data_IF_422317999255
#
_entry.id   IF_422317999255
#
_cell.length_a   1.000
_cell.length_b   1.000
_cell.length_c   1.000
_cell.angle_alpha   90.00
_cell.angle_beta   90.00
_cell.angle_gamma   90.00
#
_symmetry.space_group_name_H-M   'P 1'
#
loop_
_entity.id
_entity.type
_entity.pdbx_description
1 polymer ?
#
# COMPACT_ATOMS: atom_id res chain seq x y z
N UNK A 1 31.44 22.02 59.37
CA UNK A 1 30.17 23.26 58.82
C UNK A 1 29.63 22.35 58.00
N UNK A 2 28.19 22.38 58.76
CA UNK A 2 27.05 21.13 58.08
C UNK A 2 26.74 22.01 56.95
N UNK A 3 26.05 21.12 55.89
CA UNK A 3 25.75 21.77 54.36
C UNK A 3 24.33 21.09 54.60
N UNK A 4 22.84 22.08 54.48
CA UNK A 4 21.96 21.53 55.15
C UNK A 4 20.99 20.53 53.71
N UNK A 5 20.19 20.10 54.44
CA UNK A 5 19.35 19.23 52.90
C UNK A 5 18.44 21.01 53.02
N UNK A 6 18.41 21.15 51.54
CA UNK A 6 17.15 21.65 51.19
C UNK A 6 16.18 20.92 50.83
N UNK A 7 15.00 20.51 50.86
CA UNK A 7 14.11 19.93 50.17
C UNK A 7 13.15 20.75 49.15
N UNK A 8 13.40 19.99 48.07
CA UNK A 8 12.99 20.38 46.48
C UNK A 8 11.60 20.13 46.91
N UNK A 9 10.81 20.27 46.74
CA UNK A 9 9.17 20.50 46.16
C UNK A 9 9.23 19.49 45.14
N UNK A 10 8.55 18.39 45.52
CA UNK A 10 8.16 17.70 43.83
C UNK A 10 6.92 18.51 43.38
N UNK A 11 6.97 18.62 42.25
CA UNK A 11 5.87 19.58 41.59
C UNK A 11 5.45 17.84 40.95
N UNK A 12 4.15 17.82 41.24
CA UNK A 12 3.14 16.45 40.69
C UNK A 12 2.42 17.28 39.74
N UNK A 13 3.40 17.25 38.51
CA UNK A 13 2.37 17.05 37.29
C UNK A 13 1.21 16.78 37.49
N UNK A 14 0.15 17.19 38.14
CA UNK A 14 -1.18 16.81 38.00
C UNK A 14 -1.67 16.53 36.32
N UNK A 15 -1.97 15.04 36.03
CA UNK A 15 -2.71 14.97 34.67
C UNK A 15 -3.79 15.42 34.80
N UNK A 16 -4.10 16.40 33.14
CA UNK A 16 -4.87 16.92 33.14
C UNK A 16 -6.19 16.63 33.54
N UNK A 17 -7.06 17.31 33.81
CA UNK A 17 -8.59 17.21 34.53
C UNK A 17 -9.31 16.72 32.61
N UNK A 18 -9.62 15.55 32.28
CA UNK A 18 -10.51 15.40 31.15
C UNK A 18 -11.42 16.13 31.55
N UNK A 19 -11.76 17.49 31.02
CA UNK A 19 -12.87 18.40 30.34
C UNK A 19 -13.05 17.76 29.53
N UNK A 20 -14.22 16.42 29.86
CA UNK A 20 -14.57 15.27 28.64
C UNK A 20 -16.11 15.80 28.63
N UNK A 21 -16.52 16.86 28.74
CA UNK A 21 -18.15 17.38 28.75
C UNK A 21 -18.85 17.62 27.72
N UNK A 22 -18.38 17.55 26.71
CA UNK A 22 -18.73 17.92 25.31
C UNK A 22 -20.14 16.84 24.99
N UNK A 23 -21.07 17.01 24.49
CA UNK A 23 -22.10 15.80 23.89
C UNK A 23 -21.40 15.32 22.44
N UNK A 24 -21.27 13.83 22.56
CA UNK A 24 -20.61 12.96 21.44
C UNK A 24 -21.72 13.26 20.40
N UNK A 25 -21.52 13.80 19.25
CA UNK A 25 -22.26 14.47 18.13
C UNK A 25 -22.05 12.72 17.44
N UNK A 26 -23.65 12.20 17.68
CA UNK A 26 -23.59 10.82 16.20
C UNK A 26 -24.02 11.75 14.81
N UNK A 27 -23.52 11.34 13.57
CA UNK A 27 -23.46 11.44 12.31
C UNK A 27 -24.55 10.05 11.72
N UNK A 28 -24.57 9.31 12.43
CA UNK A 28 -25.03 7.86 11.73
C UNK A 28 -26.00 7.54 11.17
N UNK A 29 -27.34 8.40 11.16
CA UNK A 29 -28.15 8.52 10.52
C UNK A 29 -28.70 9.82 9.56
N UNK A 30 -29.15 9.86 8.64
CA UNK A 30 -29.32 10.64 7.18
C UNK A 30 -30.92 11.14 7.91
N UNK A 31 -30.76 12.92 8.21
CA UNK A 31 -31.91 13.31 8.51
C UNK A 31 -31.60 13.77 9.90
N UNK A 32 -30.57 14.00 11.16
CA UNK A 32 -30.24 14.40 11.52
C UNK A 32 -30.20 15.62 11.59
N UNK A 33 -30.78 16.77 11.81
CA UNK A 33 -30.75 18.44 11.49
C UNK A 33 -29.79 19.22 11.38
N UNK A 34 -28.50 18.40 11.62
CA UNK A 34 -27.84 19.26 11.84
C UNK A 34 -26.43 18.81 10.84
N UNK A 35 -26.76 17.46 9.95
CA UNK A 35 -25.86 17.65 9.13
C UNK A 35 -25.66 18.13 7.43
N UNK A 36 -24.75 18.43 7.13
CA UNK A 36 -24.71 19.39 5.74
C UNK A 36 -23.31 19.49 5.11
N UNK A 37 -23.09 17.96 4.56
CA UNK A 37 -22.04 17.62 3.72
C UNK A 37 -21.47 18.55 2.54
N UNK A 38 -20.37 18.56 2.77
CA UNK A 38 -19.90 19.40 1.56
C UNK A 38 -19.64 18.18 -0.24
N UNK A 39 -20.55 18.37 -0.91
CA UNK A 39 -20.47 18.14 -2.40
C UNK A 39 -19.51 17.17 -2.57
N UNK A 40 -19.44 16.15 -3.22
CA UNK A 40 -18.24 15.21 -3.71
C UNK A 40 -18.94 14.56 -4.78
N UNK A 41 -18.47 15.04 -6.09
CA UNK A 41 -18.98 14.45 -7.08
C UNK A 41 -17.80 13.79 -7.82
N UNK A 42 -17.69 12.25 -7.07
CA UNK A 42 -16.72 11.52 -7.68
C UNK A 42 -16.34 11.27 -9.11
N UNK A 43 -14.75 11.20 -9.54
CA UNK A 43 -14.62 11.44 -11.18
C UNK A 43 -15.40 12.80 -11.92
N UNK A 44 -15.05 13.41 -11.38
CA UNK A 44 -15.25 15.23 -11.78
C UNK A 44 -13.55 15.49 -12.02
N UNK A 45 -13.21 15.85 -12.96
CA UNK A 45 -11.78 16.10 -13.55
C UNK A 45 -11.34 17.84 -13.11
N UNK A 46 -12.51 17.90 -12.71
CA UNK A 46 -12.40 19.27 -11.73
C UNK A 46 -12.28 18.87 -10.81
N UNK A 47 -11.06 19.45 -10.49
CA UNK A 47 -10.96 19.74 -8.37
C UNK A 47 -12.13 20.81 -8.06
N UNK A 48 -12.29 21.18 -8.37
CA UNK A 48 -13.37 22.51 -7.50
C UNK A 48 -14.41 22.23 -7.60
N UNK A 49 -15.17 20.98 -8.73
CA UNK A 49 -16.54 20.79 -8.88
C UNK A 49 -16.53 19.17 -8.35
N UNK A 50 -15.40 18.42 -8.33
CA UNK A 50 -15.12 17.51 -7.34
C UNK A 50 -15.44 17.14 -6.45
N UNK A 51 -14.95 18.45 -5.50
CA UNK A 51 -14.50 19.08 -3.90
C UNK A 51 -13.90 17.67 -3.12
N UNK A 52 -13.06 18.74 -2.23
CA UNK A 52 -12.63 17.91 -1.23
C UNK A 52 -12.97 16.51 -0.46
N UNK A 53 -11.83 15.48 -0.02
CA UNK A 53 -12.45 14.24 0.56
C UNK A 53 -12.58 14.83 2.12
N UNK A 54 -13.59 14.41 3.09
CA UNK A 54 -13.70 15.11 4.35
C UNK A 54 -14.34 13.90 5.19
N UNK A 55 -13.17 13.81 6.21
CA UNK A 55 -14.06 12.64 7.27
C UNK A 55 -13.88 13.34 8.72
N UNK A 56 -13.11 14.55 8.60
CA UNK A 56 -12.99 15.06 10.02
C UNK A 56 -13.92 14.99 10.67
N UNK A 57 -14.16 14.94 12.43
CA UNK A 57 -14.64 14.75 13.12
C UNK A 57 -14.68 15.72 14.50
N UNK A 58 -14.15 16.75 14.17
CA UNK A 58 -14.17 18.38 14.96
C UNK A 58 -15.11 18.79 14.81
N UNK A 59 -15.55 19.79 15.93
CA UNK A 59 -16.84 19.94 16.13
C UNK A 59 -17.53 20.72 15.12
N UNK A 60 -16.33 22.02 14.67
CA UNK A 60 -16.97 22.64 13.15
C UNK A 60 -17.30 22.38 12.15
N UNK A 61 -16.01 20.60 11.96
CA UNK A 61 -16.42 20.16 10.61
C UNK A 61 -17.13 19.13 10.55
N UNK A 62 -17.55 18.37 11.58
CA UNK A 62 -18.47 17.07 11.81
C UNK A 62 -19.95 17.10 10.97
N UNK A 63 -20.18 18.23 10.46
CA UNK A 63 -21.94 18.79 10.01
C UNK A 63 -20.94 18.16 8.09
N UNK A 64 -19.93 18.85 7.74
CA UNK A 64 -19.40 18.76 6.60
C UNK A 64 -18.65 17.51 5.85
N UNK A 65 -18.64 16.96 6.62
CA UNK A 65 -18.05 15.55 6.48
C UNK A 65 -18.98 14.78 5.24
N UNK A 66 -18.16 14.12 4.17
CA UNK A 66 -18.67 13.18 3.08
C UNK A 66 -18.11 12.27 2.45
N UNK A 67 -16.81 11.63 3.77
CA UNK A 67 -16.84 10.45 3.86
C UNK A 67 -16.37 9.67 4.79
N UNK A 68 -16.36 7.93 4.90
CA UNK A 68 -16.59 7.94 6.16
C UNK A 68 -15.30 7.11 6.39
N UNK A 69 -14.85 7.20 7.50
CA UNK A 69 -13.64 6.52 8.00
C UNK A 69 -13.06 7.76 9.03
N UNK A 70 -11.20 7.74 8.46
CA UNK A 70 -10.38 8.48 9.31
C UNK A 70 -9.17 8.44 8.65
N UNK A 71 -8.49 9.62 8.55
CA UNK A 71 -7.75 10.27 7.67
C UNK A 71 -6.46 9.53 8.53
N UNK A 72 -5.04 8.94 7.38
CA UNK A 72 -3.65 8.31 8.38
C UNK A 72 -4.03 6.75 8.40
N UNK A 73 -5.12 6.54 7.70
CA UNK A 73 -5.26 4.94 7.69
C UNK A 73 -5.00 4.44 8.65
N UNK A 74 -4.47 2.98 8.67
CA UNK A 74 -3.83 2.28 9.94
C UNK A 74 -3.49 2.71 10.95
N UNK A 75 -2.86 4.16 10.53
CA UNK A 75 -1.83 5.06 11.65
C UNK A 75 -3.20 6.04 12.46
N UNK A 76 -4.68 5.95 12.28
CA UNK A 76 -5.56 6.80 12.65
C UNK A 76 -5.88 6.53 14.18
N UNK A 77 -5.60 4.70 14.79
CA UNK A 77 -5.31 4.71 16.16
C UNK A 77 -4.54 5.00 17.39
N UNK A 78 -3.45 5.10 16.41
CA UNK A 78 -1.98 5.75 17.38
C UNK A 78 -2.35 6.96 17.26
N UNK A 79 -2.99 8.18 16.64
CA UNK A 79 -3.69 9.41 16.65
C UNK A 79 -4.65 9.71 17.81
N UNK A 80 -5.67 8.55 17.78
CA UNK A 80 -6.60 8.91 18.67
C UNK A 80 -5.99 8.20 20.37
N UNK A 81 -4.79 7.30 20.30
CA UNK A 81 -4.24 7.00 21.51
C UNK A 81 -3.86 8.32 22.16
N UNK A 82 -2.81 8.43 20.94
CA UNK A 82 -1.72 9.76 21.85
C UNK A 82 -2.49 10.88 22.33
N UNK A 83 -4.10 11.12 21.94
CA UNK A 83 -4.83 11.83 22.03
C UNK A 83 -5.82 11.69 23.49
N UNK A 84 -5.85 10.54 23.66
CA UNK A 84 -6.64 10.56 24.85
C UNK A 84 -5.60 9.57 26.12
N UNK A 85 -4.01 9.92 25.76
CA UNK A 85 -3.04 9.99 26.45
C UNK A 85 -2.72 11.02 27.41
N UNK A 86 -3.34 12.00 26.57
CA UNK A 86 -2.75 13.70 26.63
C UNK A 86 -1.62 14.36 26.05
N UNK A 87 -1.45 13.37 24.74
CA UNK A 87 0.15 13.87 24.18
C UNK A 87 -0.28 14.71 23.17
N UNK A 88 -1.74 14.35 23.22
CA UNK A 88 -2.25 15.88 21.40
C UNK A 88 -3.78 16.09 22.19
N UNK A 89 -3.77 17.70 22.19
CA UNK A 89 -5.21 18.11 22.76
C UNK A 89 -5.90 17.71 21.56
N UNK A 90 -7.42 17.45 22.54
CA UNK A 90 -8.18 17.08 21.54
C UNK A 90 -8.83 17.36 19.91
N UNK A 91 -8.59 18.90 20.09
CA UNK A 91 -8.79 19.43 18.83
C UNK A 91 -7.53 19.61 17.73
N UNK A 92 -6.47 18.25 18.11
CA UNK A 92 -5.30 18.46 17.57
C UNK A 92 -5.02 18.69 15.54
N UNK A 93 -4.78 19.34 15.18
CA UNK A 93 -4.81 19.64 13.60
C UNK A 93 -3.48 19.84 12.67
N UNK A 94 -2.95 18.64 12.20
CA UNK A 94 -1.44 19.13 11.51
C UNK A 94 -2.28 20.42 10.83
N UNK A 95 -0.86 21.17 10.15
CA UNK A 95 -0.76 22.05 8.92
C UNK A 95 0.12 21.38 8.05
N UNK A 96 -0.91 21.55 6.81
CA UNK A 96 -0.23 21.20 5.58
C UNK A 96 -0.40 21.89 4.40
N UNK A 97 -0.10 23.00 4.62
CA UNK A 97 -0.18 24.49 3.73
C UNK A 97 1.28 24.62 3.05
N UNK A 98 2.08 24.32 3.41
CA UNK A 98 3.20 24.45 2.75
C UNK A 98 4.20 22.66 2.66
N UNK A 99 3.15 21.96 2.13
CA UNK A 99 3.21 20.50 1.73
C UNK A 99 3.28 20.10 0.32
N UNK A 100 2.80 21.23 -0.88
CA UNK A 100 2.93 21.02 -2.01
C UNK A 100 4.25 19.40 -2.32
N UNK A 101 3.75 19.18 -3.64
CA UNK A 101 4.77 17.77 -4.27
C UNK A 101 5.95 18.60 -5.28
N UNK A 102 7.01 18.16 -4.79
CA UNK A 102 8.21 18.95 -5.47
C UNK A 102 8.73 18.21 -6.90
N UNK A 103 7.44 17.87 -7.56
CA UNK A 103 7.10 17.21 -8.72
C UNK A 103 5.66 17.23 -9.09
N UNK A 104 5.12 18.41 -10.35
CA UNK A 104 3.75 17.75 -10.50
C UNK A 104 3.64 17.23 -11.54
N UNK A 105 2.81 16.26 -11.24
CA UNK A 105 2.33 15.23 -12.12
C UNK A 105 1.59 15.62 -12.98
N UNK A 106 1.52 15.80 -14.26
CA UNK A 106 0.59 16.21 -15.71
C UNK A 106 -0.83 15.53 -15.00
N UNK A 107 -1.98 16.20 -15.15
CA UNK A 107 -3.23 15.59 -15.03
C UNK A 107 -3.23 14.49 -15.69
N UNK A 108 -4.16 13.59 -15.56
CA UNK A 108 -4.32 12.12 -16.13
C UNK A 108 -6.27 12.56 -16.65
N UNK A 109 -6.51 11.82 -17.88
CA UNK A 109 -8.07 11.55 -17.80
C UNK A 109 -8.43 10.45 -17.06
N UNK A 110 -7.79 9.24 -16.47
CA UNK A 110 -8.72 8.85 -15.91
C UNK A 110 -8.55 9.78 -14.05
N UNK A 111 -7.90 10.94 -13.58
CA UNK A 111 -8.44 11.15 -12.28
C UNK A 111 -9.88 11.53 -12.77
N UNK A 112 -10.29 12.01 -13.74
CA UNK A 112 -11.81 12.22 -14.13
C UNK A 112 -12.55 11.58 -14.48
N UNK A 113 -12.20 9.92 -14.39
CA UNK A 113 -12.98 9.04 -14.72
C UNK A 113 -12.89 7.58 -12.83
N UNK A 114 -14.19 8.07 -12.81
CA UNK A 114 -15.04 7.68 -11.74
C UNK A 114 -15.19 5.55 -11.70
N UNK A 115 -14.74 5.27 -13.05
CA UNK A 115 -14.35 3.63 -13.41
C UNK A 115 -12.99 3.22 -12.84
N UNK A 116 -11.77 4.44 -13.84
CA UNK A 116 -10.98 3.86 -13.40
C UNK A 116 -10.00 4.04 -12.45
N UNK A 117 -10.04 5.35 -11.55
CA UNK A 117 -9.88 5.23 -10.13
C UNK A 117 -10.62 5.24 -9.07
N UNK A 118 -10.74 4.03 -7.75
CA UNK A 118 -11.83 3.93 -7.12
C UNK A 118 -11.29 3.64 -5.93
N UNK A 119 -10.10 3.47 -5.59
CA UNK A 119 -9.68 3.25 -4.64
C UNK A 119 -8.11 4.11 -4.15
N UNK A 120 -8.21 5.31 -4.49
CA UNK A 120 -7.48 6.27 -4.13
C UNK A 120 -8.13 7.71 -4.50
N UNK A 121 -7.89 8.71 -4.24
CA UNK A 121 -8.09 10.10 -4.30
C UNK A 121 -7.33 10.86 -5.29
N UNK A 122 -7.59 11.02 -6.49
CA UNK A 122 -6.45 11.40 -7.65
C UNK A 122 -6.08 13.04 -7.57
N UNK A 123 -6.77 13.58 -6.40
CA UNK A 123 -6.34 15.35 -6.52
C UNK A 123 -5.87 14.96 -4.84
N UNK A 124 -5.70 14.15 -4.13
CA UNK A 124 -5.10 13.63 -2.76
C UNK A 124 -3.73 14.44 -2.70
N UNK A 125 -3.01 14.70 -3.95
CA UNK A 125 -1.43 15.18 -3.79
C UNK A 125 -1.47 16.50 -3.75
N UNK A 126 -2.08 17.09 -4.00
CA UNK A 126 -1.58 18.68 -3.91
C UNK A 126 -3.20 19.39 -3.43
N UNK A 127 -3.64 19.41 -1.94
CA UNK A 127 -4.91 19.80 -1.66
C UNK A 127 -4.33 21.38 -1.58
N UNK A 128 -3.15 22.15 -1.67
CA UNK A 128 -3.20 23.61 -1.36
C UNK A 128 -3.43 24.37 -2.25
N UNK A 129 -2.88 23.07 -3.93
CA UNK A 129 -3.90 23.48 -5.39
C UNK A 129 -5.00 24.03 -5.64
N UNK A 130 -5.42 22.54 -5.07
CA UNK A 130 -6.47 22.17 -5.81
C UNK A 130 -8.07 22.70 -4.54
N UNK A 131 -7.89 22.79 -3.39
CA UNK A 131 -8.57 23.08 -2.44
C UNK A 131 -8.03 24.39 -1.29
N UNK A 132 -7.30 25.05 -1.73
CA UNK A 132 -7.29 26.42 -0.86
C UNK A 132 -8.46 26.83 -0.36
N UNK A 133 -9.09 27.62 -1.56
CA UNK A 133 -10.84 27.84 -0.57
C UNK A 133 -11.34 27.28 0.67
N UNK A 134 -11.32 25.61 1.02
CA UNK A 134 -11.78 24.64 1.41
C UNK A 134 -10.95 24.97 2.91
N UNK A 135 -9.45 24.86 2.51
CA UNK A 135 -8.04 24.82 3.47
C UNK A 135 -8.56 26.84 4.59
N UNK A 136 -8.86 27.75 3.88
CA UNK A 136 -9.10 29.16 4.21
C UNK A 136 -10.31 29.17 5.02
N UNK A 137 -11.07 28.58 4.44
CA UNK A 137 -12.65 28.11 5.03
C UNK A 137 -12.92 27.50 6.45
N UNK A 138 -11.63 26.64 6.76
CA UNK A 138 -10.99 26.45 7.89
C UNK A 138 -11.50 24.85 8.15
N UNK A 139 -11.75 24.14 6.93
CA UNK A 139 -12.09 22.72 6.48
C UNK A 139 -10.74 21.96 7.05
N UNK A 140 -11.20 20.80 7.26
CA UNK A 140 -10.00 19.63 7.63
C UNK A 140 -9.66 18.56 6.32
N UNK A 141 -8.87 19.49 5.03
CA UNK A 141 -8.67 18.97 4.39
C UNK A 141 -6.91 18.08 4.02
N UNK A 142 -6.83 16.72 4.05
CA UNK A 142 -6.44 16.63 4.03
C UNK A 142 -5.34 15.90 2.92
N UNK A 143 -4.04 15.53 2.50
CA UNK A 143 -3.49 14.81 1.63
C UNK A 143 -3.34 13.39 1.87
N UNK A 144 -3.84 13.07 0.77
CA UNK A 144 -3.67 11.00 0.82
C UNK A 144 -2.76 10.95 -0.06
N UNK A 145 -1.85 11.78 -0.94
CA UNK A 145 -1.01 11.36 -1.34
C UNK A 145 0.11 12.03 -1.14
N UNK A 146 1.24 11.75 -0.87
CA UNK A 146 2.35 12.62 -0.86
C UNK A 146 3.49 12.43 -1.64
N UNK A 147 4.37 13.52 -2.29
CA UNK A 147 5.27 13.24 -3.60
C UNK A 147 6.64 13.76 -2.76
N UNK A 148 8.05 12.87 -2.70
CA UNK A 148 9.07 14.04 -2.45
C UNK A 148 10.30 12.97 -3.50
N UNK A 149 11.36 13.12 -3.17
CA UNK A 149 12.79 13.17 -4.26
C UNK A 149 13.53 12.31 -2.81
N UNK A 150 14.31 11.46 -2.81
CA UNK A 150 15.17 10.83 -2.00
C UNK A 150 17.06 10.71 -3.33
N UNK A 151 17.54 10.51 -2.37
CA UNK A 151 18.36 9.00 -2.29
C UNK A 151 18.41 7.55 -1.84
N UNK A 152 18.42 6.57 -2.37
CA UNK A 152 18.26 5.41 -1.97
C UNK A 152 19.52 4.49 -1.75
N UNK A 153 19.55 4.08 -0.85
CA UNK A 153 20.59 2.77 -0.96
C UNK A 153 20.07 1.56 -0.68
N UNK A 154 20.46 0.20 -0.99
CA UNK A 154 19.96 -1.06 -0.82
C UNK A 154 21.65 -2.05 -0.80
N UNK A 155 21.90 -2.69 -0.18
CA UNK A 155 22.72 -3.38 -0.59
C UNK A 155 22.88 -4.65 -1.51
N UNK A 156 21.65 -5.12 -2.56
CA UNK A 156 21.80 -5.29 -3.71
C UNK A 156 22.51 -4.88 -4.63
N UNK A 157 21.97 -3.29 -4.72
CA UNK A 157 22.67 -1.76 -5.88
C UNK A 157 24.44 -2.55 -5.72
N UNK A 158 24.54 -1.86 -4.63
CA UNK A 158 26.10 -2.15 -4.31
C UNK A 158 26.74 -3.40 -4.71
N UNK A 159 26.13 -4.34 -4.65
CA UNK A 159 26.37 -6.15 -5.18
C UNK A 159 26.19 -6.02 -6.47
N UNK A 160 25.05 -5.45 -7.35
CA UNK A 160 24.56 -5.41 -8.56
C UNK A 160 25.95 -4.46 -9.48
N UNK A 161 26.46 -3.20 -8.66
CA UNK A 161 27.32 -2.51 -9.20
C UNK A 161 28.87 -3.13 -9.04
N UNK A 162 29.03 -4.22 -8.28
CA UNK A 162 30.58 -4.99 -8.28
C UNK A 162 30.17 -6.00 -9.13
N UNK A 163 28.87 -6.68 -9.68
CA UNK A 163 28.99 -7.68 -10.37
C UNK A 163 28.80 -6.84 -11.71
N UNK A 164 28.70 -5.73 -12.47
CA UNK A 164 29.05 -5.07 -13.41
C UNK A 164 27.19 -5.09 -13.72
N UNK A 165 26.14 -5.54 -13.19
CA UNK A 165 25.12 -5.65 -13.91
C UNK A 165 24.79 -3.96 -13.86
N UNK A 166 25.08 -3.15 -13.10
CA UNK A 166 24.57 -1.83 -12.63
C UNK A 166 26.17 -0.93 -13.06
N UNK A 167 25.72 0.31 -14.01
CA UNK A 167 27.02 1.08 -14.05
C UNK A 167 26.55 2.50 -13.06
N UNK A 168 27.51 2.85 -12.64
CA UNK A 168 27.67 4.24 -12.16
C UNK A 168 27.29 5.41 -13.15
N UNK A 169 26.26 5.76 -13.78
CA UNK A 169 26.28 7.16 -14.20
C UNK A 169 26.06 8.07 -13.95
N UNK A 170 26.29 8.55 -12.90
CA UNK A 170 26.25 10.05 -12.25
C UNK A 170 24.89 10.45 -12.15
N UNK A 171 24.10 10.15 -12.52
CA UNK A 171 22.93 10.60 -12.74
C UNK A 171 21.55 9.56 -12.40
N UNK A 172 21.29 8.55 -12.47
CA UNK A 172 20.41 7.31 -11.84
C UNK A 172 21.23 7.29 -10.47
N UNK A 173 22.55 6.13 -10.91
CA UNK A 173 23.35 5.83 -10.02
C UNK A 173 24.36 6.64 -9.85
N UNK A 174 23.86 7.21 -8.95
CA UNK A 174 25.32 8.16 -8.29
C UNK A 174 26.40 8.15 -7.48
N UNK A 175 26.78 6.92 -7.24
CA UNK A 175 27.58 6.38 -6.40
C UNK A 175 27.85 4.99 -6.89
N UNK A 176 29.51 4.63 -6.10
CA UNK A 176 30.18 3.29 -5.86
C UNK A 176 29.62 2.46 -4.98
N UNK A 177 28.78 3.12 -4.08
CA UNK A 177 28.31 3.14 -2.91
C UNK A 177 26.72 2.38 -2.86
N UNK A 178 26.49 2.61 -4.00
CA UNK A 178 24.81 2.36 -4.62
C UNK A 178 23.74 3.05 -4.41
N UNK A 179 24.29 4.59 -4.31
CA UNK A 179 22.99 5.28 -3.96
C UNK A 179 22.43 6.00 -5.07
N UNK A 180 21.18 5.90 -5.42
CA UNK A 180 20.28 6.20 -6.55
C UNK A 180 19.27 6.93 -6.10
N UNK A 181 19.02 8.00 -7.46
CA UNK A 181 18.31 8.88 -7.37
C UNK A 181 16.83 8.13 -7.66
N UNK A 182 15.77 8.67 -6.65
CA UNK A 182 14.36 8.41 -6.75
C UNK A 182 13.44 9.06 -6.43
N UNK A 183 12.25 9.21 -7.52
CA UNK A 183 11.40 10.06 -7.27
C UNK A 183 9.73 9.06 -6.00
N UNK A 184 9.59 9.18 -5.01
CA UNK A 184 9.06 8.84 -4.20
C UNK A 184 7.10 9.88 -3.85
N UNK A 185 6.41 8.38 -3.73
CA UNK A 185 4.55 8.91 -3.81
C UNK A 185 4.55 8.05 -2.63
N UNK A 186 4.13 8.12 -1.90
CA UNK A 186 2.77 7.48 -0.31
C UNK A 186 1.53 7.91 -1.03
N UNK A 187 0.78 6.56 -1.11
CA UNK A 187 -0.92 6.52 -0.99
C UNK A 187 -1.25 6.23 0.28
N UNK A 188 -2.71 6.66 0.54
CA UNK A 188 -3.53 6.36 1.33
C UNK A 188 -4.77 5.64 0.99
N UNK A 189 -5.17 4.66 1.26
CA UNK A 189 -6.58 4.02 0.26
C UNK A 189 -7.66 5.01 0.62
N UNK A 190 -8.33 5.49 -0.19
CA UNK A 190 -9.96 6.10 -0.65
C UNK A 190 -10.47 5.76 -1.38
N UNK A 191 -11.68 5.14 -0.76
CA UNK A 191 -12.61 3.97 -1.88
C UNK A 191 -13.83 4.65 -1.99
N UNK A 192 -13.98 5.06 -3.46
CA UNK A 192 -15.56 5.14 -4.05
C UNK A 192 -16.62 4.25 -3.79
N UNK A 193 -17.15 3.59 -2.88
CA UNK A 193 -18.14 2.25 -2.53
C UNK A 193 -18.65 1.90 -3.66
N UNK A 194 -19.42 2.66 -4.71
CA UNK A 194 -20.23 2.53 -6.15
C UNK A 194 -18.84 2.00 -7.13
N UNK A 195 -17.92 2.23 -7.52
CA UNK A 195 -16.86 1.91 -8.01
C UNK A 195 -16.10 0.45 -7.64
N UNK A 196 -15.80 0.25 -6.36
CA UNK A 196 -14.86 -0.63 -6.25
C UNK A 196 -16.31 -1.79 -5.57
N UNK A 197 -17.54 -1.46 -5.12
CA UNK A 197 -18.64 -2.60 -6.05
C UNK A 197 -18.69 -3.38 -7.51
N UNK A 198 -18.71 -2.21 -8.12
CA UNK A 198 -18.54 -2.64 -9.64
C UNK A 198 -17.50 -3.74 -10.10
N UNK A 199 -15.69 -3.25 -9.68
CA UNK A 199 -15.06 -3.81 -9.72
C UNK A 199 -14.84 -5.01 -8.80
N UNK A 200 -15.47 -5.37 -8.04
CA UNK A 200 -16.16 -6.59 -7.71
C UNK A 200 -17.46 -7.44 -7.82
N UNK A 201 -18.06 -6.77 -8.69
CA UNK A 201 -18.91 -7.09 -9.43
C UNK A 201 -20.47 -7.74 -8.69
N UNK A 202 -20.38 -6.78 -7.66
CA UNK A 202 -21.27 -7.07 -6.73
C UNK A 202 -21.94 -5.97 -6.58
N UNK A 203 -22.99 -5.95 -5.66
CA UNK A 203 -23.89 -4.70 -5.35
C UNK A 203 -23.89 -3.58 -3.98
N UNK A 204 -23.30 -2.27 -4.12
CA UNK A 204 -22.71 -1.18 -3.47
C UNK A 204 -23.34 -1.92 -2.22
N UNK A 205 -25.05 -2.24 -1.78
CA UNK A 205 -25.21 -2.74 -0.81
C UNK A 205 -24.79 -3.77 0.37
N UNK A 206 -24.33 -4.71 -0.94
CA UNK A 206 -23.64 -5.61 -0.33
C UNK A 206 -22.31 -5.58 0.47
N UNK A 207 -21.81 -4.94 -0.79
CA UNK A 207 -20.22 -4.68 -0.36
C UNK A 207 -20.19 -4.22 1.24
N UNK A 208 -21.19 -2.66 0.97
CA UNK A 208 -21.52 -1.51 2.88
C UNK A 208 -21.48 -2.99 4.09
N UNK A 209 -22.71 -4.02 3.82
CA UNK A 209 -23.35 -4.37 4.36
C UNK A 209 -21.91 -5.71 5.14
N UNK A 210 -20.94 -6.04 4.15
CA UNK A 210 -20.34 -7.23 4.20
C UNK A 210 -19.14 -6.26 5.18
N UNK A 211 -19.09 -5.39 4.94
CA UNK A 211 -17.67 -4.42 5.33
C UNK A 211 -17.83 -4.32 6.65
N UNK A 212 -19.18 -3.49 7.21
CA UNK A 212 -19.56 -3.58 8.13
C UNK A 212 -19.93 -4.50 9.22
N UNK A 213 -20.43 -5.63 8.89
CA UNK A 213 -20.45 -6.79 9.23
C UNK A 213 -19.12 -7.69 10.06
N UNK A 214 -17.78 -7.92 8.90
CA UNK A 214 -17.16 -8.08 8.98
C UNK A 214 -15.51 -7.40 9.74
N UNK A 215 -15.84 -6.28 10.02
CA UNK A 215 -15.49 -5.04 10.56
C UNK A 215 -16.07 -4.47 11.96
N UNK A 216 -16.66 -6.19 12.64
CA UNK A 216 -17.73 -6.05 14.43
C UNK A 216 -17.96 -5.14 14.30
N UNK A 217 -18.89 -4.71 13.29
CA UNK A 217 -20.25 -3.81 13.52
C UNK A 217 -18.89 -2.16 13.20
N UNK A 218 -17.56 -1.92 13.11
CA UNK A 218 -17.02 -0.35 12.88
C UNK A 218 -17.88 -0.11 11.29
N UNK A 219 -17.88 1.48 11.93
CA UNK A 219 -18.36 2.62 10.63
C UNK A 219 -19.46 2.21 10.48
N UNK A 220 -20.74 2.67 11.83
CA UNK A 220 -21.86 2.03 11.34
C UNK A 220 -22.63 2.85 9.88
N UNK A 221 -22.10 4.18 10.50
CA UNK A 221 -22.31 5.13 7.94
C UNK A 221 -22.46 3.84 7.13
N UNK A 222 -21.98 2.95 7.13
CA UNK A 222 -21.70 2.02 5.79
C UNK A 222 -23.30 1.42 5.46
N UNK A 223 -23.76 1.44 6.82
CA UNK A 223 -25.06 0.80 6.87
C UNK A 223 -26.19 1.79 6.59
N UNK A 224 -26.07 2.96 7.39
CA UNK A 224 -26.82 4.14 7.97
C UNK A 224 -26.89 5.19 7.10
N UNK A 225 -25.82 5.56 6.41
CA UNK A 225 -25.35 7.11 5.48
C UNK A 225 -25.34 6.18 3.64
N UNK A 226 -26.29 6.32 3.06
CA UNK A 226 -26.19 5.05 1.78
C UNK A 226 -25.52 6.36 0.65
N UNK A 227 -25.54 8.10 1.61
CA UNK A 227 -25.89 9.07 0.40
C UNK A 227 -24.28 9.31 0.35
N UNK A 228 -23.65 8.63 1.41
CA UNK A 228 -22.11 9.32 1.83
C UNK A 228 -21.45 7.86 0.55
N UNK A 229 -20.63 8.09 -0.32
CA UNK A 229 -20.28 7.45 -1.66
C UNK A 229 -18.67 6.69 -1.41
N UNK A 230 -17.97 7.76 -0.22
CA UNK A 230 -16.52 7.66 0.15
C UNK A 230 -16.10 7.23 1.59
N UNK A 231 -15.16 6.29 1.27
CA UNK A 231 -14.68 5.32 2.64
C UNK A 231 -13.51 5.25 2.45
N UNK A 232 -12.47 5.91 3.98
CA UNK A 232 -10.97 5.90 4.19
C UNK A 232 -10.83 4.60 4.76
N UNK A 233 -10.71 3.02 4.20
CA UNK A 233 -10.64 2.21 5.14
C UNK A 233 -9.02 2.03 6.27
N UNK A 234 -9.19 2.08 7.06
CA UNK A 234 -8.37 1.89 7.99
C UNK A 234 -7.17 0.69 7.99
N UNK A 235 -6.33 0.54 6.66
CA UNK A 235 -5.46 -0.53 5.78
C UNK A 235 -4.63 0.21 5.95
N UNK A 236 -3.55 -0.78 5.15
CA UNK A 236 -2.10 -0.33 4.39
C UNK A 236 -1.96 0.70 3.47
N UNK A 237 -1.71 1.77 2.86
CA UNK A 237 -1.46 2.11 2.06
C UNK A 237 -0.58 1.64 0.72
N UNK A 238 -0.52 2.37 -0.35
CA UNK A 238 1.18 1.99 -0.90
C UNK A 238 2.25 2.83 -1.25
N UNK A 239 3.41 2.56 -1.72
CA UNK A 239 4.35 3.16 -1.90
C UNK A 239 4.58 3.46 -3.42
N UNK A 240 5.37 3.85 -4.41
CA UNK A 240 5.91 4.15 -5.12
C UNK A 240 6.68 4.68 -5.25
N UNK A 241 8.26 4.29 -6.24
CA UNK A 241 9.47 4.48 -6.25
C UNK A 241 9.67 4.49 -7.47
N UNK A 242 10.13 5.78 -8.15
CA UNK A 242 10.35 5.99 -9.63
C UNK A 242 11.51 6.05 -10.04
N UNK A 243 12.44 5.60 -10.98
CA UNK A 243 13.72 5.68 -11.19
C UNK A 243 13.74 6.36 -12.73
N UNK A 244 14.27 7.49 -12.84
CA UNK A 244 14.67 8.10 -13.85
C UNK A 244 13.62 9.18 -13.96
N UNK A 245 13.41 9.98 -14.51
CA UNK A 245 12.53 11.12 -14.21
C UNK A 245 11.17 10.58 -14.91
N UNK A 246 10.36 11.43 -13.77
CA UNK A 246 9.09 10.99 -13.50
C UNK A 246 8.10 11.48 -14.31
N UNK A 247 8.08 12.53 -15.32
CA UNK A 247 7.46 12.94 -16.50
C UNK A 247 7.38 11.24 -17.67
N UNK A 248 8.38 11.16 -17.90
CA UNK A 248 8.99 9.46 -18.70
C UNK A 248 7.61 8.34 -18.22
N UNK A 249 7.00 8.30 -17.16
CA UNK A 249 6.17 7.45 -16.87
C UNK A 249 4.48 7.36 -17.64
N UNK A 250 4.28 8.44 -17.98
CA UNK A 250 3.49 8.22 -18.59
C UNK A 250 3.11 8.43 -20.11
N UNK A 251 4.83 8.61 -20.63
CA UNK A 251 5.41 8.70 -22.15
C UNK A 251 5.11 7.23 -22.67
N UNK A 252 4.30 7.07 -23.88
CA UNK A 252 4.30 5.70 -24.72
C UNK A 252 5.72 5.74 -25.14
N UNK A 253 5.97 6.28 -25.99
CA UNK A 253 7.74 6.55 -26.37
C UNK A 253 8.46 6.05 -26.03
N UNK A 254 8.64 6.02 -24.52
CA UNK A 254 10.14 4.87 -23.74
C UNK A 254 9.51 4.26 -23.12
N UNK A 255 10.35 3.54 -22.94
CA UNK A 255 10.25 1.69 -22.45
C UNK A 255 9.96 1.99 -20.80
N UNK A 256 9.12 1.09 -20.38
CA UNK A 256 8.75 1.28 -19.30
C UNK A 256 8.80 -0.48 -18.33
N UNK A 257 9.93 -0.62 -17.26
CA UNK A 257 10.08 -1.54 -16.69
C UNK A 257 9.06 -1.38 -15.26
N UNK A 258 8.22 -2.38 -15.04
CA UNK A 258 7.43 -2.19 -13.55
C UNK A 258 7.64 -3.39 -13.10
N UNK A 259 7.41 -3.42 -11.56
CA UNK A 259 7.66 -3.95 -10.54
C UNK A 259 6.36 -4.08 -9.27
N UNK A 260 5.20 -4.79 -9.21
CA UNK A 260 4.83 -4.70 -8.01
C UNK A 260 4.88 -5.34 -7.58
N UNK A 261 4.87 -5.14 -5.73
CA UNK A 261 5.53 -5.85 -4.64
C UNK A 261 3.77 -5.67 -3.47
N UNK A 262 3.47 -6.95 -3.33
CA UNK A 262 3.48 -7.21 -1.69
C UNK A 262 3.92 -7.28 -0.63
N UNK A 263 3.99 -6.57 0.18
CA UNK A 263 4.68 -6.65 0.79
C UNK A 263 4.77 -8.05 2.03
N UNK A 264 5.97 -8.35 2.19
CA UNK A 264 6.84 -9.35 3.15
C UNK A 264 7.60 -9.17 4.28
N UNK A 265 7.17 -8.31 5.09
CA UNK A 265 8.10 -8.07 6.05
C UNK A 265 9.36 -9.18 6.40
N UNK A 266 9.33 -10.30 6.75
CA UNK A 266 10.66 -11.12 7.34
C UNK A 266 11.17 -11.04 6.07
N UNK A 267 10.87 -11.20 4.86
CA UNK A 267 11.60 -11.24 3.37
C UNK A 267 12.66 -10.53 3.19
N UNK A 268 11.49 -9.08 2.94
CA UNK A 268 11.96 -7.40 2.61
C UNK A 268 12.98 -6.55 3.76
N UNK A 269 12.92 -6.81 4.90
CA UNK A 269 13.79 -6.60 6.00
C UNK A 269 14.68 -7.27 6.17
N UNK A 270 14.54 -8.78 6.63
CA UNK A 270 15.31 -9.55 7.25
C UNK A 270 15.45 -10.72 6.53
N UNK A 271 15.46 -10.72 4.99
CA UNK A 271 16.33 -11.73 4.29
C UNK A 271 16.14 -13.19 4.34
N UNK A 272 14.92 -13.01 5.24
CA UNK A 272 14.35 -14.92 5.44
C UNK A 272 14.38 -15.27 3.97
N UNK A 273 15.18 -16.92 3.73
CA UNK A 273 14.88 -17.67 2.75
C UNK A 273 13.80 -18.42 2.63
N UNK A 274 12.82 -18.71 3.51
CA UNK A 274 11.56 -19.07 3.66
C UNK A 274 10.96 -18.86 2.25
N UNK A 275 10.81 -17.42 1.49
CA UNK A 275 10.21 -17.17 0.67
C UNK A 275 10.78 -16.17 -0.59
N UNK A 276 10.54 -16.00 -1.75
CA UNK A 276 11.20 -15.38 -3.12
C UNK A 276 10.90 -14.05 -2.86
N UNK A 277 10.25 -13.25 -2.14
CA UNK A 277 9.64 -11.79 -1.96
C UNK A 277 10.99 -10.85 -2.25
N UNK A 278 12.06 -10.97 -1.32
CA UNK A 278 13.26 -10.08 -1.34
C UNK A 278 14.20 -10.33 -2.45
N UNK A 279 14.13 -11.69 -2.67
CA UNK A 279 15.20 -11.64 -4.20
C UNK A 279 14.39 -11.32 -5.32
N UNK A 280 13.00 -11.16 -5.68
CA UNK A 280 12.32 -10.81 -6.72
C UNK A 280 12.09 -9.20 -6.73
N UNK A 281 11.67 -8.86 -5.12
CA UNK A 281 12.20 -7.15 -4.88
C UNK A 281 12.93 -6.39 -5.35
N UNK A 282 14.29 -7.06 -5.24
CA UNK A 282 16.23 -6.79 -5.75
C UNK A 282 15.92 -6.58 -7.05
N UNK A 283 15.49 -8.20 -7.85
CA UNK A 283 15.86 -7.94 -9.12
C UNK A 283 14.95 -6.84 -9.64
N UNK A 284 13.51 -6.70 -8.78
CA UNK A 284 12.25 -5.64 -9.70
C UNK A 284 13.20 -4.14 -9.87
N UNK A 285 13.84 -3.81 -8.71
CA UNK A 285 14.63 -2.46 -8.56
C UNK A 285 15.79 -2.59 -9.30
N UNK A 286 16.45 -3.94 -9.19
CA UNK A 286 17.77 -3.67 -10.69
C UNK A 286 17.52 -3.64 -11.85
N UNK A 287 16.19 -4.12 -12.33
CA UNK A 287 15.76 -4.19 -13.77
C UNK A 287 15.09 -2.52 -13.91
N UNK A 288 14.47 -2.03 -13.10
CA UNK A 288 13.97 -1.02 -13.23
C UNK A 288 15.06 0.26 -13.41
N UNK A 289 15.99 0.11 -12.40
CA UNK A 289 17.44 0.79 -12.44
C UNK A 289 17.84 1.02 -13.68
N UNK A 290 17.70 -0.45 -14.38
CA UNK A 290 18.84 -0.42 -15.92
C UNK A 290 17.96 0.25 -17.12
N UNK A 291 16.71 0.31 -16.49
CA UNK A 291 15.57 0.67 -17.62
C UNK A 291 15.81 1.82 -17.72
N UNK A 292 15.53 2.85 -16.45
CA UNK A 292 15.69 4.17 -16.20
C UNK A 292 17.44 4.61 -16.83
N UNK A 293 18.52 4.18 -16.91
CA UNK A 293 19.87 4.19 -17.41
C UNK A 293 19.92 3.79 -19.36
N UNK A 294 18.96 3.20 -19.55
CA UNK A 294 18.89 3.31 -20.94
C UNK A 294 18.06 4.13 -21.22
N UNK A 295 17.55 5.09 -20.81
CA UNK A 295 16.46 5.99 -20.92
C UNK A 295 15.21 5.91 -20.91
N UNK A 296 14.85 4.55 -20.35
CA UNK A 296 13.55 4.91 -20.08
C UNK A 296 13.06 4.85 -18.67
N UNK A 297 12.07 4.69 -18.16
CA UNK A 297 11.34 4.69 -16.84
C UNK A 297 11.17 3.31 -16.18
N UNK A 298 11.88 3.17 -14.61
CA UNK A 298 11.83 2.33 -14.01
C UNK A 298 10.82 2.46 -12.52
N UNK A 299 9.57 1.85 -12.62
CA UNK A 299 8.59 1.74 -11.58
C UNK A 299 8.68 0.89 -10.40
N UNK A 300 8.63 0.94 -9.34
CA UNK A 300 8.26 0.03 -8.37
C UNK A 300 7.47 0.30 -7.61
N UNK A 301 6.20 -0.53 -7.53
CA UNK A 301 5.14 -0.19 -6.27
C UNK A 301 4.99 -1.07 -5.51
N UNK A 302 5.20 -0.44 -3.81
CA UNK A 302 5.46 -1.22 -2.80
C UNK A 302 3.86 -1.62 -1.76
N UNK A 303 3.09 -2.49 -1.87
CA UNK A 303 1.62 -2.58 -1.49
C UNK A 303 1.76 -2.96 -0.09
N UNK A 304 1.20 -2.48 0.91
CA UNK A 304 1.36 -3.46 2.60
C UNK A 304 0.47 -4.07 2.91
N UNK A 305 0.31 -5.04 2.13
CA UNK A 305 -0.53 -6.76 2.13
C UNK A 305 0.20 -7.46 2.78
N UNK A 306 0.78 -8.10 3.80
CA UNK A 306 1.32 -8.82 4.49
C UNK A 306 0.56 -10.12 4.85
N UNK A 307 1.33 -11.14 4.35
CA UNK A 307 1.01 -12.62 3.71
C UNK A 307 -0.28 -12.92 3.18
N UNK A 308 -0.12 -12.07 1.90
CA UNK A 308 -1.54 -12.11 1.16
C UNK A 308 -3.08 -11.62 1.60
N UNK A 309 -2.94 -10.42 2.31
CA UNK A 309 -3.76 -9.78 3.12
C UNK A 309 -4.40 -10.64 4.22
N UNK A 310 -3.58 -11.57 5.00
CA UNK A 310 -4.14 -12.73 6.12
C UNK A 310 -3.73 -12.06 7.45
N UNK A 311 -2.12 -11.41 6.83
CA UNK A 311 -1.23 -10.36 8.19
C UNK A 311 -0.14 -11.81 8.50
N UNK A 312 0.83 -11.28 8.87
CA UNK A 312 2.11 -12.00 9.70
C UNK A 312 1.68 -13.28 10.90
N UNK A 313 0.61 -13.31 11.45
CA UNK A 313 0.33 -14.27 12.39
C UNK A 313 -0.17 -15.03 11.77
N UNK A 314 -1.35 -15.38 10.85
CA UNK A 314 -1.83 -15.81 10.32
C UNK A 314 -0.24 -16.96 8.80
N UNK A 315 0.10 -16.45 8.74
CA UNK A 315 1.01 -16.27 8.18
C UNK A 315 2.11 -17.20 9.04
N UNK A 316 2.65 -16.69 9.87
CA UNK A 316 3.63 -17.81 10.24
C UNK A 316 3.02 -19.15 11.18
N UNK A 317 1.65 -19.44 11.60
CA UNK A 317 0.65 -19.93 11.74
C UNK A 317 0.83 -21.08 10.62
N UNK A 318 0.85 -20.86 9.58
CA UNK A 318 0.80 -21.67 8.36
C UNK A 318 2.31 -22.09 8.47
N UNK A 319 3.23 -21.43 8.12
CA UNK A 319 4.69 -21.77 8.75
C UNK A 319 4.88 -23.37 9.35
N UNK A 320 4.40 -23.00 10.57
CA UNK A 320 4.54 -23.71 11.29
C UNK A 320 4.04 -25.12 11.33
N UNK A 321 2.12 -25.45 10.57
CA UNK A 321 1.82 -26.04 10.50
C UNK A 321 2.59 -26.85 9.38
N UNK A 322 3.11 -26.07 8.23
CA UNK A 322 4.51 -27.07 7.24
C UNK A 322 5.10 -27.40 7.62
N UNK A 323 6.22 -27.00 8.73
CA UNK A 323 7.26 -27.37 9.19
C UNK A 323 6.90 -28.90 9.81
N UNK A 324 5.85 -28.99 10.66
CA UNK A 324 5.10 -30.06 11.27
C UNK A 324 4.96 -31.15 10.55
N UNK A 325 3.88 -30.82 9.60
CA UNK A 325 3.12 -31.73 8.63
C UNK A 325 4.01 -32.06 6.96
N UNK A 326 5.49 -31.85 7.28
CA UNK A 326 6.03 -32.03 5.81
C UNK A 326 5.72 -30.45 4.72
N UNK A 327 6.87 -29.90 4.36
CA UNK A 327 7.18 -28.67 4.00
C UNK A 327 7.39 -29.12 2.06
N UNK A 328 6.33 -29.64 1.59
CA UNK A 328 6.21 -30.43 0.27
C UNK A 328 5.51 -29.42 -0.57
N UNK A 329 6.03 -29.14 -2.04
CA UNK A 329 5.10 -27.84 -2.72
C UNK A 329 3.75 -28.40 -2.74
N UNK A 330 3.63 -30.04 -3.40
CA UNK A 330 2.64 -30.14 -3.37
C UNK A 330 1.24 -29.72 -2.37
N UNK A 331 1.78 -29.62 -1.13
CA UNK A 331 0.42 -29.12 -0.28
C UNK A 331 0.47 -27.82 0.34
N UNK A 332 1.26 -26.93 -0.52
CA UNK A 332 1.71 -25.67 0.02
C UNK A 332 0.16 -24.89 0.17
N UNK A 333 -0.52 -25.19 -0.77
CA UNK A 333 -1.79 -24.07 -0.71
C UNK A 333 -2.65 -25.13 -0.39
N UNK A 334 -3.07 -26.33 -0.12
CA UNK A 334 -3.63 -26.89 0.84
C UNK A 334 -3.66 -27.14 2.42
N UNK A 335 -2.11 -26.53 2.81
CA UNK A 335 -2.31 -26.21 4.23
C UNK A 335 -2.40 -24.37 4.45
N UNK A 336 -1.97 -23.81 3.75
CA UNK A 336 -2.46 -22.43 3.90
C UNK A 336 -4.11 -22.30 3.72
N UNK A 337 -5.23 -23.04 3.01
CA UNK A 337 -6.55 -23.40 3.04
C UNK A 337 -6.73 -24.04 4.09
N UNK A 338 -6.08 -25.09 5.00
CA UNK A 338 -6.46 -25.58 6.44
C UNK A 338 -6.10 -24.61 7.39
N UNK A 339 -5.60 -23.84 7.33
CA UNK A 339 -5.34 -22.76 8.35
C UNK A 339 -6.14 -21.73 8.03
N UNK A 340 -6.08 -20.71 7.05
CA UNK A 340 -6.52 -19.65 6.68
C UNK A 340 -8.14 -19.88 6.20
N UNK A 341 -8.86 -20.91 5.95
CA UNK A 341 -9.77 -21.34 5.13
C UNK A 341 -9.62 -20.46 3.50
N UNK A 342 -9.03 -19.94 2.69
CA UNK A 342 -8.56 -19.14 1.77
C UNK A 342 -6.98 -19.38 1.64
N UNK A 343 -6.86 -19.69 0.05
CA UNK A 343 -5.46 -19.67 -0.47
C UNK A 343 -4.82 -18.00 -0.81
N UNK A 344 -5.63 -16.82 -0.74
CA UNK A 344 -5.30 -15.47 -0.85
C UNK A 344 -6.32 -14.46 -1.02
N UNK A 345 -6.58 -13.50 -0.12
CA UNK A 345 -7.27 -12.29 0.24
C UNK A 345 -6.91 -10.63 -0.62
N UNK A 346 -6.03 -11.18 -1.65
CA UNK A 346 -5.86 -9.98 -2.07
C UNK A 346 -6.82 -9.53 -2.93
N UNK A 347 -7.22 -8.44 -2.77
CA UNK A 347 -8.24 -7.33 -3.67
C UNK A 347 -6.75 -7.43 -4.89
N UNK A 348 -6.57 -7.63 -5.97
CA UNK A 348 -5.86 -7.07 -7.48
C UNK A 348 -6.35 -6.45 -7.89
N UNK A 349 -7.80 -6.46 -7.60
CA UNK A 349 -8.85 -5.81 -9.06
C UNK A 349 -8.16 -4.17 -8.81
N UNK A 350 -8.31 -3.40 -7.49
CA UNK A 350 -8.06 -2.14 -6.88
C UNK A 350 -6.48 -1.93 -7.35
N UNK A 351 -5.76 -2.72 -7.55
CA UNK A 351 -4.22 -1.98 -7.50
C UNK A 351 -4.01 -1.40 -8.42
N UNK A 352 -4.69 -1.49 -9.93
CA UNK A 352 -3.88 -0.65 -11.22
C UNK A 352 -4.17 0.60 -10.89
N UNK A 353 -5.29 0.96 -9.83
CA UNK A 353 -5.45 2.16 -10.05
C UNK A 353 -4.31 3.65 -9.70
N UNK A 354 -3.27 3.01 -8.83
CA UNK A 354 -1.89 3.86 -9.39
C UNK A 354 -1.30 3.88 -10.35
N UNK A 355 -1.46 2.84 -11.46
CA UNK A 355 -0.84 2.97 -12.57
C UNK A 355 -1.61 4.10 -13.16
N UNK A 356 -3.25 3.86 -13.35
CA UNK A 356 -4.01 4.96 -14.02
C UNK A 356 -3.42 6.49 -13.17
N UNK A 357 -3.98 6.77 -12.31
CA UNK A 357 -3.11 7.64 -11.54
C UNK A 357 -1.96 8.23 -12.45
N UNK A 358 -0.52 7.51 -12.02
CA UNK A 358 0.40 7.94 -13.26
C UNK A 358 0.49 7.87 -14.24
N UNK A 359 -0.51 7.81 -15.06
CA UNK A 359 -1.01 7.94 -16.80
C UNK A 359 -0.41 7.07 -17.74
N UNK A 360 -0.15 5.84 -16.82
CA UNK A 360 0.67 4.70 -17.64
C UNK A 360 0.12 3.91 -18.68
N UNK A 361 0.41 3.94 -19.83
CA UNK A 361 -0.39 3.73 -21.02
C UNK A 361 -0.13 1.88 -21.22
N UNK A 362 1.20 1.44 -21.14
CA UNK A 362 1.77 0.49 -22.26
C UNK A 362 2.96 0.10 -20.58
N UNK A 363 2.66 -1.43 -20.46
CA UNK A 363 4.34 -1.81 -19.65
C UNK A 363 4.91 -2.62 -20.52
N UNK A 364 6.35 -2.25 -20.92
CA UNK A 364 7.06 -3.70 -21.99
C UNK A 364 7.34 -4.30 -21.03
N UNK A 365 7.98 -4.11 -20.12
CA UNK A 365 8.70 -4.93 -18.83
C UNK A 365 8.19 -5.26 -17.64
N UNK A 366 7.09 -5.95 -17.45
CA UNK A 366 6.62 -6.52 -16.35
C UNK A 366 7.13 -7.39 -15.56
N UNK A 367 8.02 -7.74 -14.18
CA UNK A 367 8.67 -8.28 -13.44
C UNK A 367 7.52 -8.59 -12.59
N UNK A 368 6.82 -10.03 -13.05
CA UNK A 368 5.67 -10.43 -12.10
C UNK A 368 5.45 -11.80 -13.14
N UNK A 369 5.57 -12.98 -12.15
CA UNK A 369 4.88 -13.67 -12.43
C UNK A 369 3.38 -14.24 -12.11
N UNK A 370 2.77 -13.63 -11.55
CA UNK A 370 1.27 -13.22 -11.01
C UNK A 370 0.48 -13.14 -12.15
N UNK A 371 -0.59 -14.17 -12.25
CA UNK A 371 -1.49 -13.78 -13.19
C UNK A 371 -2.77 -12.87 -12.60
N UNK A 372 -3.22 -12.97 -11.46
CA UNK A 372 -4.00 -12.29 -10.88
C UNK A 372 -3.48 -10.54 -11.12
N UNK A 373 -2.62 -9.92 -10.70
CA UNK A 373 -1.69 -9.19 -11.33
C UNK A 373 -1.90 -8.42 -12.59
N UNK A 374 -0.97 -9.18 -13.35
CA UNK A 374 -1.20 -9.37 -14.77
C UNK A 374 -2.78 -8.39 -15.57
N UNK A 375 -3.57 -9.67 -15.03
CA UNK A 375 -5.01 -10.22 -15.91
C UNK A 375 -5.60 -8.51 -15.06
N UNK A 376 -5.29 -8.33 -14.01
CA UNK A 376 -5.96 -7.01 -13.09
C UNK A 376 -5.51 -5.68 -14.27
N UNK A 377 -4.53 -5.75 -14.45
CA UNK A 377 -3.55 -4.26 -15.31
C UNK A 377 -4.37 -4.60 -17.04
N UNK A 378 -4.28 -5.45 -17.01
CA UNK A 378 -4.52 -5.54 -18.89
C UNK A 378 -6.09 -5.25 -18.79
N UNK A 379 -7.08 -5.88 -17.61
CA UNK A 379 -8.45 -5.48 -17.73
C UNK A 379 -9.12 -3.88 -17.41
N UNK A 380 -8.03 -3.22 -16.82
CA UNK A 380 -7.65 -2.15 -16.66
C UNK A 380 -7.14 -1.27 -18.27
N UNK A 381 -7.44 -2.18 -19.20
CA UNK A 381 -7.07 -1.55 -20.27
C UNK A 381 -5.00 -0.89 -20.93
N UNK A 382 -4.50 -1.39 -19.60
CA UNK A 382 -3.11 -1.45 -19.80
C UNK A 382 -2.43 -2.65 -20.40
N UNK A 383 -1.59 -2.69 -21.49
CA UNK A 383 -1.65 -3.79 -22.17
C UNK A 383 0.28 -3.75 -21.50
N UNK A 384 0.59 -4.70 -21.48
CA UNK A 384 1.70 -5.66 -20.78
C UNK A 384 2.42 -6.41 -21.91
N UNK A 385 3.61 -5.80 -22.54
CA UNK A 385 4.66 -7.07 -23.47
C UNK A 385 4.95 -7.72 -23.52
N UNK A 386 5.76 -7.51 -22.15
CA UNK A 386 6.93 -8.52 -21.98
C UNK A 386 6.73 -8.98 -20.74
N UNK A 387 6.69 -10.72 -20.05
CA UNK A 387 6.48 -10.87 -18.57
C UNK A 387 7.81 -11.42 -18.00
N UNK A 388 8.40 -11.19 -17.17
CA UNK A 388 9.96 -11.34 -16.70
C UNK A 388 9.54 -12.23 -15.15
N UNK A 389 10.02 -13.24 -15.71
CA UNK A 389 9.96 -13.80 -14.39
C UNK A 389 11.67 -13.85 -13.31
N UNK A 390 11.54 -14.16 -12.18
CA UNK A 390 12.67 -13.65 -12.09
C UNK A 390 13.86 -15.03 -12.18
N UNK A 391 14.74 -14.24 -11.77
CA UNK A 391 15.78 -15.65 -12.39
C UNK A 391 16.07 -16.95 -11.84
N UNK A 392 16.41 -18.09 -12.18
CA UNK A 392 16.69 -18.95 -11.47
C UNK A 392 17.77 -19.13 -10.28
N UNK A 393 19.03 -18.08 -10.92
CA UNK A 393 20.10 -18.28 -9.69
C UNK A 393 19.27 -17.34 -8.33
N UNK A 394 18.72 -16.68 -8.86
CA UNK A 394 17.87 -15.76 -7.18
C UNK A 394 17.01 -16.59 -6.77
N UNK A 395 16.50 -17.86 -6.79
CA UNK A 395 15.53 -18.34 -6.37
C UNK A 395 16.45 -19.46 -5.09
N UNK A 396 16.41 -19.08 -3.64
CA UNK A 396 16.68 -19.59 -2.70
C UNK A 396 16.27 -21.39 -2.40
N UNK A 397 16.88 -22.32 -1.88
CA UNK A 397 16.73 -23.78 -2.19
C UNK A 397 15.17 -24.09 -1.35
N UNK A 398 14.98 -23.10 0.06
CA UNK A 398 13.98 -23.36 0.46
C UNK A 398 12.51 -23.13 -0.13
N UNK A 399 12.63 -21.75 -1.01
CA UNK A 399 11.91 -20.93 -1.35
C UNK A 399 11.50 -21.73 -2.59
N UNK A 400 12.00 -22.57 -3.24
CA UNK A 400 11.62 -23.37 -3.87
C UNK A 400 10.36 -24.26 -3.66
N UNK A 401 9.94 -24.73 -2.81
CA UNK A 401 8.67 -25.25 -2.43
C UNK A 401 7.45 -24.03 -2.73
N UNK A 402 7.91 -22.55 -2.23
CA UNK A 402 6.58 -21.95 -2.74
C UNK A 402 6.72 -21.25 -4.29
N UNK A 403 7.92 -21.20 -5.30
CA UNK A 403 7.49 -21.15 -6.46
C UNK A 403 6.90 -22.09 -7.35
N UNK A 404 7.52 -23.40 -7.04
CA UNK A 404 7.47 -24.46 -7.89
C UNK A 404 5.57 -24.50 -7.63
N UNK A 405 5.48 -24.61 -6.25
CA UNK A 405 4.05 -25.15 -5.96
C UNK A 405 2.77 -23.56 -6.57
N UNK A 406 3.33 -22.50 -7.00
CA UNK A 406 2.64 -21.56 -7.69
C UNK A 406 3.03 -21.54 -8.71
N UNK A 407 3.68 -21.97 -9.65
CA UNK A 407 4.16 -22.24 -10.96
C UNK A 407 3.02 -23.46 -11.51
N UNK A 408 2.50 -24.32 -10.28
CA UNK A 408 1.75 -25.46 -10.83
C UNK A 408 0.16 -24.94 -10.63
N UNK A 409 0.44 -24.35 -9.17
CA UNK A 409 -1.45 -23.17 -9.72
C UNK A 409 -1.68 -22.61 -10.54
N UNK A 410 -0.48 -22.30 -11.58
CA UNK A 410 -1.06 -21.56 -12.84
C UNK A 410 0.13 -20.35 -13.04
N UNK A 411 0.57 -20.26 -12.20
CA UNK A 411 1.81 -18.67 -12.35
C UNK A 411 2.37 -18.99 -13.56
N UNK A 412 2.79 -17.42 -14.57
CA UNK A 412 3.77 -17.41 -15.41
C UNK A 412 5.21 -18.11 -15.51
N UNK A 413 5.64 -18.83 -16.08
CA UNK A 413 7.18 -19.13 -15.94
C UNK A 413 7.49 -19.41 -17.44
N UNK A 414 8.76 -18.67 -18.10
CA UNK A 414 9.59 -19.39 -19.03
C UNK A 414 9.66 -21.21 -19.14
N UNK A 415 9.97 -21.43 -17.73
CA UNK A 415 10.74 -22.59 -17.58
C UNK A 415 9.76 -23.81 -17.80
N UNK A 416 10.67 -25.46 -17.04
CA UNK A 416 9.75 -26.44 -16.61
C UNK A 416 8.22 -26.47 -15.45
N UNK A 417 7.57 -26.88 -16.13
CA UNK A 417 6.17 -27.24 -15.13
C UNK A 417 6.31 -28.92 -14.87
N UNK A 418 6.74 -28.28 -13.01
CA UNK A 418 6.79 -29.53 -12.74
C UNK A 418 5.24 -30.49 -12.70
N UNK A 419 5.67 -31.86 -12.56
CA UNK A 419 4.30 -33.13 -12.09
C UNK A 419 3.82 -32.84 -10.99
N UNK A 420 3.04 -33.35 -10.27
CA UNK A 420 2.32 -33.53 -9.23
C UNK A 420 3.15 -34.12 -8.42
N UNK A 421 3.92 -35.52 -9.05
CA UNK A 421 4.69 -36.49 -8.52
C UNK A 421 6.62 -36.15 -8.43
N UNK A 422 7.12 -34.65 -9.27
CA UNK A 422 8.11 -34.23 -9.12
C UNK A 422 7.67 -33.03 -7.70
N UNK A 423 6.65 -32.38 -7.67
CA UNK A 423 6.66 -31.32 -6.73
C UNK A 423 6.33 -32.14 -5.77
N UNK A 424 5.86 -33.28 -5.30
CA UNK A 424 6.42 -34.06 -3.79
C UNK A 424 8.05 -34.54 -3.60
N UNK A 425 8.57 -34.36 -4.19
CA UNK A 425 10.05 -34.45 -4.31
C UNK A 425 10.65 -32.90 -3.79
N UNK A 426 9.96 -31.80 -4.31
CA UNK A 426 10.16 -30.42 -4.08
C UNK A 426 10.21 -30.36 -2.35
N UNK A 427 11.03 -30.60 -1.16
CA UNK A 427 10.97 -30.41 -0.06
C UNK A 427 11.98 -29.38 0.52
N UNK A 428 11.00 -28.46 1.58
CA UNK A 428 11.79 -27.44 2.22
C UNK A 428 12.12 -28.14 3.66
N UNK A 429 13.00 -27.27 4.31
CA UNK A 429 13.59 -27.34 5.46
C UNK A 429 12.73 -28.22 6.74
N UNK A 430 12.39 -29.29 7.33
CA UNK A 430 11.34 -29.94 8.45
C UNK A 430 12.06 -29.54 9.87
N UNK A 431 10.63 -29.87 10.61
CA UNK A 431 11.11 -29.41 11.62
C UNK A 431 12.42 -30.06 12.67
N UNK A 432 13.68 -29.43 13.03
CA UNK A 432 14.62 -29.83 13.46
C UNK A 432 14.79 -29.24 15.05
N UNK A 433 15.52 -29.61 15.70
CA UNK A 433 15.49 -28.58 16.78
C UNK A 433 16.73 -28.23 16.42
N UNK A 434 16.38 -26.45 17.67
CA UNK A 434 17.73 -25.88 17.46
C UNK A 434 19.21 -26.46 17.91
N UNK A 435 19.59 -27.57 18.23
CA UNK A 435 20.52 -27.91 18.63
C UNK A 435 20.89 -29.30 17.64
N UNK A 436 20.34 -29.59 16.30
CA UNK A 436 20.10 -30.41 15.13
C UNK A 436 20.97 -29.77 13.89
N UNK A 437 20.96 -28.01 13.96
CA UNK A 437 21.70 -27.83 13.02
C UNK A 437 23.22 -27.27 13.36
N UNK A 438 24.09 -28.12 12.67
CA UNK A 438 25.61 -28.65 13.07
C UNK A 438 25.95 -26.81 12.18
N UNK A 439 27.01 -26.74 12.86
CA UNK A 439 27.31 -25.00 12.69
C UNK A 439 28.16 -25.02 11.64
#
# INVERSE_FOLDING_TARGET
MTLEHSNGTAQTNGKPSHAGGDRIILTTYPGQSVVDPIPLDWGNGDPEKRGPVLVSRESKTITRRNAIGAHGGSYSVYNALAIAAGDLPVNFKPSFENTQPIFDFPPQPAWGDKTKIVSMDPFGHDIVRHYKKHLDAGLDVRPTIAVTKATMRLAEITESIRNGHLEVDGDIVISKEGDVRVTKAAVEPVWYLPGVAERFGIDEGVLRRTLFEQCGGSFPELITRPDIKVFLPPIGGLTVYIFGSPDKVSNPDVKLALRIHDECNGSDVFQSDICTCRPYLAFGIEEAIKEAQNGGSGVVIYFRKEGRALGEVVKYLVYNARKRGGDTADKYFTRTENIAGVRDMRFQALMPDILQWLGIKKIDRMLSMSNMKHDAIVEQGIPILERIPIPDHMVPSDSRVEIDAKINAGYFTVGKRYTDEELSQVKGRGWQNWEDVAH
#
